data_IF_947740813966
#
_entry.id   IF_947740813966
#
_cell.length_a   1.000
_cell.length_b   1.000
_cell.length_c   1.000
_cell.angle_alpha   90.00
_cell.angle_beta   90.00
_cell.angle_gamma   90.00
#
_symmetry.space_group_name_H-M   'P 1'
#
loop_
_entity.id
_entity.type
_entity.pdbx_description
1 polymer ?
#
# COMPACT_ATOMS: atom_id res chain seq x y z
N UNK A 1 -5.70 59.89 0.80
CA UNK A 1 -7.09 59.77 1.73
C UNK A 1 -6.83 58.21 2.17
N UNK A 2 -6.55 58.78 3.15
CA UNK A 2 -6.22 57.14 4.61
C UNK A 2 -7.35 56.68 4.69
N UNK A 3 -7.34 54.97 4.39
CA UNK A 3 -8.71 54.30 4.30
C UNK A 3 -8.18 54.00 5.78
N UNK A 4 -9.55 54.40 6.65
CA UNK A 4 -9.31 53.89 7.87
C UNK A 4 -11.12 52.45 7.81
N UNK A 5 -10.02 51.29 8.11
CA UNK A 5 -11.61 50.25 7.79
C UNK A 5 -12.66 50.74 9.09
N UNK A 6 -14.03 50.46 8.64
CA UNK A 6 -15.10 50.90 9.64
C UNK A 6 -14.94 49.48 10.36
N UNK A 7 -14.43 48.51 10.14
CA UNK A 7 -14.38 46.77 10.68
C UNK A 7 -13.41 46.17 10.58
N UNK A 8 -13.21 45.32 11.59
CA UNK A 8 -11.78 43.90 11.33
C UNK A 8 -12.51 42.58 11.73
N UNK A 9 -11.98 41.98 10.24
CA UNK A 9 -13.64 40.59 10.17
C UNK A 9 -12.48 39.91 11.13
N UNK A 10 -11.37 39.74 10.94
CA UNK A 10 -10.53 38.70 11.24
C UNK A 10 -8.91 39.45 11.32
N UNK A 11 -7.87 38.92 12.44
CA UNK A 11 -6.73 39.51 12.90
C UNK A 11 -6.11 38.43 13.60
N UNK A 12 -4.70 38.15 13.10
CA UNK A 12 -3.65 37.42 13.18
C UNK A 12 -2.76 37.79 14.23
N UNK A 13 -3.04 37.47 15.65
CA UNK A 13 -1.98 37.31 16.82
C UNK A 13 -1.04 36.65 17.04
N UNK A 14 0.31 36.99 16.90
CA UNK A 14 1.44 35.98 17.77
C UNK A 14 1.71 36.18 19.01
N UNK A 15 1.71 35.21 19.43
CA UNK A 15 1.86 35.22 20.76
C UNK A 15 3.45 34.60 21.02
N UNK A 16 4.48 34.84 21.60
CA UNK A 16 5.94 34.79 22.18
C UNK A 16 5.47 33.43 23.20
N UNK A 17 4.54 33.19 24.53
CA UNK A 17 4.40 31.60 24.96
C UNK A 17 3.46 31.16 24.67
N UNK A 18 3.51 29.78 24.12
CA UNK A 18 2.51 28.63 24.05
C UNK A 18 1.75 28.58 24.69
N UNK A 19 1.68 28.56 26.34
CA UNK A 19 1.23 28.77 27.42
C UNK A 19 -0.21 29.84 27.10
N UNK A 20 0.57 31.26 27.22
CA UNK A 20 -0.36 32.46 26.54
C UNK A 20 -1.47 31.85 25.83
N UNK A 21 -1.12 31.40 25.02
CA UNK A 21 -1.71 30.71 23.75
C UNK A 21 -3.01 30.72 24.18
N UNK A 22 -3.60 29.64 24.95
CA UNK A 22 -4.60 29.32 25.53
C UNK A 22 -5.51 30.09 26.71
N UNK A 23 -4.41 30.84 27.38
CA UNK A 23 -5.26 32.02 28.18
C UNK A 23 -6.53 32.74 27.62
N UNK A 24 -5.40 33.85 26.19
CA UNK A 24 -5.82 34.94 25.26
C UNK A 24 -6.72 33.95 24.45
N UNK A 25 -6.77 32.83 24.07
CA UNK A 25 -7.92 32.05 23.60
C UNK A 25 -9.32 31.75 24.67
N UNK A 26 -9.07 31.82 25.98
CA UNK A 26 -10.03 31.57 26.41
C UNK A 26 -10.31 33.57 27.12
N UNK A 27 -9.57 34.22 27.09
CA UNK A 27 -10.10 35.88 27.07
C UNK A 27 -10.56 36.35 26.31
N UNK A 28 -10.42 35.66 25.16
CA UNK A 28 -11.15 36.32 23.83
C UNK A 28 -12.75 35.85 23.89
N UNK A 29 -12.59 34.22 23.89
CA UNK A 29 -14.18 33.76 23.53
C UNK A 29 -15.16 33.71 25.03
N UNK A 30 -14.69 34.60 25.82
CA UNK A 30 -15.73 34.99 27.15
C UNK A 30 -15.65 37.02 27.18
N UNK A 31 -14.97 37.64 26.02
CA UNK A 31 -15.17 38.78 26.07
C UNK A 31 -16.77 39.23 25.80
N UNK A 32 -17.35 39.91 26.66
CA UNK A 32 -18.70 40.11 26.74
C UNK A 32 -19.29 41.01 25.88
N UNK A 33 -18.09 42.31 25.83
CA UNK A 33 -18.86 43.59 25.46
C UNK A 33 -19.24 42.95 23.66
N UNK A 34 -18.47 42.01 22.83
CA UNK A 34 -18.55 42.07 21.47
C UNK A 34 -18.54 40.66 21.37
N UNK A 35 -18.83 39.76 20.57
CA UNK A 35 -18.98 38.00 20.64
C UNK A 35 -17.55 37.84 19.25
N UNK A 36 -16.02 37.53 20.49
CA UNK A 36 -14.97 37.61 19.42
C UNK A 36 -14.89 35.77 19.43
N UNK A 37 -14.51 35.35 18.60
CA UNK A 37 -13.96 34.12 18.74
C UNK A 37 -12.39 34.28 18.38
N UNK A 38 -12.01 32.89 19.42
CA UNK A 38 -10.09 32.97 19.13
C UNK A 38 -10.22 31.27 18.28
N UNK A 39 -9.60 31.20 17.53
CA UNK A 39 -9.05 29.59 17.02
C UNK A 39 -7.60 30.07 17.31
N UNK A 40 -7.10 28.62 17.34
CA UNK A 40 -5.76 28.26 16.77
C UNK A 40 -5.91 27.20 16.03
N UNK A 41 -5.30 28.49 14.37
CA UNK A 41 -5.25 27.92 12.91
C UNK A 41 -3.95 26.79 13.25
N UNK A 42 -3.20 26.47 13.95
CA UNK A 42 -2.05 25.29 14.10
C UNK A 42 -2.73 24.23 14.49
N UNK A 43 -3.91 24.33 15.72
CA UNK A 43 -4.28 22.90 16.46
C UNK A 43 -5.61 22.42 15.47
N UNK A 44 -6.27 23.60 15.11
CA UNK A 44 -7.21 23.19 13.95
C UNK A 44 -6.72 22.38 12.60
N UNK A 45 -5.45 22.62 12.17
CA UNK A 45 -4.86 22.30 11.11
C UNK A 45 -4.32 20.94 11.20
N UNK A 46 -3.97 20.48 12.90
CA UNK A 46 -3.21 19.28 13.33
C UNK A 46 -4.54 18.52 13.12
N UNK A 47 -5.79 18.57 13.81
CA UNK A 47 -7.18 17.93 13.86
C UNK A 47 -7.51 17.58 12.47
N UNK A 48 -7.51 18.32 11.54
CA UNK A 48 -7.43 17.99 10.26
C UNK A 48 -6.69 16.98 9.26
N UNK A 49 -5.21 16.80 9.86
CA UNK A 49 -4.38 16.07 9.34
C UNK A 49 -4.37 14.95 10.16
N UNK A 50 -4.82 14.55 11.58
CA UNK A 50 -5.01 13.69 12.35
C UNK A 50 -6.42 12.74 11.55
N UNK A 51 -7.33 13.30 11.27
CA UNK A 51 -8.43 12.63 10.80
C UNK A 51 -7.99 12.05 9.49
N UNK A 52 -7.17 12.56 8.80
CA UNK A 52 -6.73 12.39 7.40
C UNK A 52 -5.52 11.02 7.73
N UNK A 53 -4.99 11.14 8.79
CA UNK A 53 -4.10 9.94 9.48
C UNK A 53 -4.75 8.25 9.65
N UNK A 54 -5.42 9.04 10.40
CA UNK A 54 -6.91 7.74 10.67
C UNK A 54 -7.28 7.24 9.46
N UNK A 55 -7.82 7.89 8.96
CA UNK A 55 -8.49 7.33 7.23
C UNK A 55 -7.07 6.54 6.30
N UNK A 56 -5.84 7.04 6.36
CA UNK A 56 -4.63 6.47 5.60
C UNK A 56 -4.09 5.05 6.57
N UNK A 57 -4.48 4.73 7.74
CA UNK A 57 -4.07 3.84 8.34
C UNK A 57 -5.23 2.80 8.39
N UNK A 58 -6.05 3.21 7.71
CA UNK A 58 -7.48 2.27 7.70
C UNK A 58 -7.08 1.62 6.00
N UNK A 59 -6.81 2.54 5.60
CA UNK A 59 -6.72 2.10 3.85
C UNK A 59 -5.28 1.31 3.81
N UNK A 60 -4.39 1.28 4.64
CA UNK A 60 -3.26 0.84 4.82
C UNK A 60 -3.41 -0.80 5.55
N UNK A 61 -4.53 -0.96 6.71
CA UNK A 61 -5.15 -1.95 7.00
C UNK A 61 -5.49 -3.09 5.90
N UNK A 62 -6.43 -2.46 4.74
CA UNK A 62 -7.41 -3.13 4.30
C UNK A 62 -6.21 -3.89 3.36
N UNK A 63 -5.74 -2.56 2.63
CA UNK A 63 -4.62 -2.79 1.72
C UNK A 63 -3.41 -4.13 2.16
N UNK A 64 -3.20 -4.49 3.28
CA UNK A 64 -2.85 -5.34 3.84
C UNK A 64 -3.48 -6.61 3.62
N UNK A 65 -4.28 -6.61 4.33
CA UNK A 65 -5.12 -7.72 4.14
C UNK A 65 -5.77 -8.34 2.15
N UNK A 66 -5.99 -7.41 1.73
CA UNK A 66 -5.55 -7.72 0.21
C UNK A 66 -4.09 -8.34 -0.49
N UNK A 67 -3.47 -8.07 0.40
CA UNK A 67 -1.93 -8.41 -0.55
C UNK A 67 -1.96 -9.86 0.26
N UNK A 68 -2.02 -10.22 1.74
CA UNK A 68 -2.34 -11.29 2.09
C UNK A 68 -2.81 -12.55 1.42
N UNK A 69 -4.79 -12.11 0.94
CA UNK A 69 -5.11 -12.78 0.34
C UNK A 69 -5.10 -12.66 -1.26
N UNK A 70 -4.52 -12.36 -2.06
CA UNK A 70 -3.15 -12.51 -2.90
C UNK A 70 -2.72 -13.45 -3.03
N UNK A 71 -1.53 -13.41 -1.89
CA UNK A 71 -0.65 -14.65 -1.69
C UNK A 71 -1.41 -15.63 -1.38
N UNK A 72 -1.92 -15.90 -0.56
CA UNK A 72 -2.62 -17.13 -0.50
C UNK A 72 -3.50 -17.51 -1.26
N UNK A 73 -4.11 -16.97 -2.16
CA UNK A 73 -4.93 -17.40 -3.68
C UNK A 73 -3.49 -17.71 -4.67
N UNK A 74 -2.47 -17.02 -4.81
CA UNK A 74 -1.61 -17.35 -5.29
C UNK A 74 -0.75 -18.81 -5.17
N UNK A 75 -0.72 -18.78 -3.79
CA UNK A 75 -0.58 -20.51 -3.31
C UNK A 75 -1.06 -21.47 -3.44
N UNK A 76 -2.72 -21.32 -3.44
CA UNK A 76 -3.44 -22.28 -3.74
C UNK A 76 -3.70 -22.33 -5.29
N UNK A 77 -3.64 -21.79 -5.58
CA UNK A 77 -3.64 -21.95 -7.76
C UNK A 77 -2.28 -22.80 -7.60
N UNK A 78 -1.15 -22.14 -7.49
CA UNK A 78 0.48 -22.85 -7.67
C UNK A 78 0.36 -24.35 -7.31
N UNK A 79 -0.62 -24.89 -5.74
CA UNK A 79 -0.73 -25.91 -5.19
C UNK A 79 -1.88 -26.73 -5.83
N UNK A 80 -2.73 -26.43 -6.62
CA UNK A 80 -3.33 -26.60 -7.10
C UNK A 80 -2.71 -27.40 -8.65
N UNK A 81 -2.14 -26.29 -9.37
CA UNK A 81 -1.46 -26.74 -10.91
C UNK A 81 -0.29 -27.77 -10.66
N UNK A 82 0.12 -28.03 -9.22
CA UNK A 82 1.15 -29.44 -9.10
C UNK A 82 0.19 -30.38 -8.97
N UNK A 83 -1.12 -30.79 -8.66
CA UNK A 83 -1.60 -31.99 -8.57
C UNK A 83 -1.52 -32.25 -9.97
N UNK A 84 -2.59 -31.24 -10.73
CA UNK A 84 -2.79 -31.41 -12.27
C UNK A 84 -1.31 -31.84 -12.80
N UNK A 85 -0.35 -30.94 -12.67
CA UNK A 85 0.85 -31.05 -13.37
C UNK A 85 1.76 -32.70 -13.00
N UNK A 86 1.57 -33.05 -11.97
CA UNK A 86 1.69 -34.47 -11.50
C UNK A 86 2.33 -35.43 -12.79
N UNK A 87 1.43 -35.47 -14.05
CA UNK A 87 1.52 -36.34 -15.07
C UNK A 87 2.97 -35.64 -16.07
N UNK A 88 2.93 -34.58 -15.94
CA UNK A 88 4.09 -33.92 -16.83
C UNK A 88 5.08 -34.09 -15.91
N UNK A 89 5.34 -33.92 -14.84
CA UNK A 89 6.63 -33.86 -13.56
C UNK A 89 7.08 -35.43 -13.85
N UNK A 90 6.31 -36.74 -13.79
CA UNK A 90 6.70 -37.90 -13.88
C UNK A 90 7.42 -37.87 -15.65
N UNK A 91 6.62 -36.88 -16.51
CA UNK A 91 7.58 -37.34 -17.84
C UNK A 91 8.76 -36.90 -18.03
N UNK A 92 9.12 -35.64 -17.15
CA UNK A 92 10.35 -34.77 -17.36
C UNK A 92 11.18 -35.29 -16.30
N UNK A 93 11.32 -36.21 -15.13
CA UNK A 93 11.71 -37.45 -14.26
C UNK A 93 12.14 -38.33 -15.55
N UNK A 94 11.09 -39.05 -16.51
CA UNK A 94 11.71 -39.85 -17.27
C UNK A 94 12.82 -39.79 -18.40
N UNK A 95 12.79 -37.95 -18.62
CA UNK A 95 13.72 -37.73 -19.15
C UNK A 95 15.06 -37.03 -18.58
N UNK A 96 15.02 -37.43 -17.25
CA UNK A 96 16.16 -37.30 -16.29
C UNK A 96 16.18 -35.99 -15.68
N UNK A 97 15.38 -35.25 -15.41
CA UNK A 97 15.08 -33.91 -15.09
C UNK A 97 15.55 -33.92 -13.02
N UNK A 98 16.24 -33.33 -12.64
CA UNK A 98 16.97 -33.32 -11.73
C UNK A 98 15.19 -32.77 -10.36
N UNK A 99 14.85 -33.11 -9.42
CA UNK A 99 14.02 -32.42 -8.56
C UNK A 99 14.61 -30.86 -8.50
N UNK A 100 15.73 -30.63 -8.25
CA UNK A 100 16.25 -29.09 -8.45
C UNK A 100 15.59 -28.18 -9.22
N UNK A 101 15.58 -28.82 -10.73
CA UNK A 101 15.41 -28.14 -11.80
C UNK A 101 13.84 -27.44 -11.48
N UNK A 102 12.94 -28.86 -11.76
CA UNK A 102 11.52 -28.34 -11.22
C UNK A 102 11.33 -27.39 -10.28
N UNK A 103 11.94 -27.69 -9.12
CA UNK A 103 11.74 -26.72 -7.68
C UNK A 103 12.21 -25.28 -8.34
N UNK A 104 13.47 -24.82 -9.27
CA UNK A 104 13.74 -23.90 -9.93
C UNK A 104 12.79 -23.15 -11.15
N UNK A 105 12.09 -24.22 -11.82
CA UNK A 105 11.20 -23.75 -12.53
C UNK A 105 9.90 -22.78 -12.00
N UNK A 106 9.46 -23.42 -10.91
CA UNK A 106 7.90 -23.27 -9.96
C UNK A 106 8.68 -22.08 -9.55
N UNK A 107 9.42 -22.06 -8.61
CA UNK A 107 10.31 -20.57 -8.35
C UNK A 107 9.94 -19.39 -9.46
N UNK A 108 10.20 -19.85 -10.39
CA UNK A 108 10.95 -18.49 -11.68
C UNK A 108 9.52 -18.22 -12.25
N UNK A 109 8.44 -19.03 -12.29
CA UNK A 109 7.10 -18.85 -13.17
C UNK A 109 6.46 -18.17 -11.98
N UNK A 110 6.31 -18.71 -10.48
CA UNK A 110 6.24 -17.63 -9.11
C UNK A 110 6.45 -16.37 -9.61
N UNK A 111 7.93 -15.64 -9.86
CA UNK A 111 8.88 -14.73 -9.52
C UNK A 111 8.29 -14.03 -10.88
N UNK A 112 8.20 -14.26 -12.20
CA UNK A 112 7.57 -14.30 -13.37
C UNK A 112 6.14 -13.47 -12.85
N UNK A 113 5.18 -14.44 -12.20
CA UNK A 113 3.97 -13.74 -12.18
C UNK A 113 3.67 -12.43 -10.79
N UNK A 114 4.84 -12.89 -9.95
CA UNK A 114 4.94 -11.43 -9.33
C UNK A 114 5.36 -10.30 -9.84
N UNK A 115 6.17 -10.04 -10.51
CA UNK A 115 6.69 -9.24 -11.34
C UNK A 115 5.73 -8.67 -12.19
N UNK A 116 5.16 -9.68 -13.32
CA UNK A 116 4.19 -8.85 -14.35
C UNK A 116 2.68 -8.93 -13.45
N UNK A 117 2.15 -9.05 -12.28
CA UNK A 117 1.40 -8.64 -11.35
C UNK A 117 1.75 -7.31 -10.98
N UNK A 118 2.93 -6.84 -10.03
CA UNK A 118 3.65 -5.68 -9.60
C UNK A 118 3.16 -4.45 -11.33
N UNK A 119 4.10 -5.07 -12.32
CA UNK A 119 3.98 -4.20 -13.20
C UNK A 119 2.50 -4.01 -13.55
N UNK A 120 1.49 -4.59 -13.89
CA UNK A 120 0.37 -4.27 -14.14
C UNK A 120 -0.53 -3.54 -13.20
N UNK A 121 0.13 -4.03 -11.95
CA UNK A 121 -1.02 -2.54 -11.07
C UNK A 121 -0.30 -1.90 -10.74
N UNK A 122 0.92 -1.25 -10.97
CA UNK A 122 1.50 -0.07 -11.40
C UNK A 122 0.75 0.59 -12.52
N UNK A 123 0.83 -0.50 -13.82
CA UNK A 123 0.21 0.59 -15.00
C UNK A 123 -0.87 1.00 -14.53
N UNK A 124 -2.12 0.44 -14.11
CA UNK A 124 -2.97 0.54 -13.24
C UNK A 124 -3.83 1.47 -12.57
N UNK A 125 -2.64 2.00 -11.83
CA UNK A 125 -2.65 2.64 -11.06
C UNK A 125 -2.28 4.03 -11.58
N UNK A 126 -1.18 4.12 -12.66
CA UNK A 126 -0.55 5.75 -13.01
C UNK A 126 -1.76 5.60 -14.13
N UNK A 127 -2.46 4.65 -14.75
CA UNK A 127 -3.60 4.98 -16.00
C UNK A 127 -4.57 5.41 -14.72
N UNK A 128 -5.10 5.33 -13.85
CA UNK A 128 -6.50 5.74 -12.89
C UNK A 128 -6.29 7.13 -12.18
N UNK A 129 -4.84 7.26 -12.21
CA UNK A 129 -3.96 8.82 -11.67
C UNK A 129 -4.46 9.84 -12.80
N UNK A 130 -4.02 9.30 -13.87
CA UNK A 130 -4.33 10.08 -14.98
C UNK A 130 -5.43 10.58 -15.65
N UNK A 131 -6.23 9.67 -15.76
CA UNK A 131 -7.66 9.73 -15.82
C UNK A 131 -8.79 10.80 -14.49
N UNK A 132 -7.69 10.39 -13.65
CA UNK A 132 -8.32 11.01 -11.97
C UNK A 132 -7.77 12.46 -11.53
N UNK A 133 -6.47 13.27 -12.15
CA UNK A 133 -6.27 13.91 -12.49
C UNK A 133 -7.11 15.51 -12.63
N UNK A 134 -7.49 15.52 -13.87
CA UNK A 134 -8.33 16.78 -14.48
C UNK A 134 -9.89 16.47 -13.50
N UNK A 135 -9.99 15.44 -13.26
CA UNK A 135 -11.53 15.55 -12.31
C UNK A 135 -11.15 15.67 -10.96
N UNK A 136 -10.77 15.48 -10.33
CA UNK A 136 -9.90 16.24 -9.04
C UNK A 136 -9.30 17.60 -8.90
N UNK A 137 -8.57 17.91 -10.22
CA UNK A 137 -8.62 19.30 -10.58
C UNK A 137 -9.92 19.92 -10.34
N UNK A 138 -10.24 19.62 -11.25
CA UNK A 138 -11.83 20.54 -11.37
C UNK A 138 -12.66 21.24 -10.11
N UNK A 139 -12.70 19.67 -9.34
CA UNK A 139 -14.11 19.62 -8.50
C UNK A 139 -13.55 20.42 -7.00
N UNK A 140 -11.91 19.75 -7.06
CA UNK A 140 -11.22 20.23 -5.24
C UNK A 140 -9.83 20.91 -5.30
N UNK A 141 -9.97 21.26 -6.55
CA UNK A 141 -8.20 22.36 -6.85
C UNK A 141 -6.97 21.82 -6.20
N UNK A 142 -7.32 20.34 -6.15
CA UNK A 142 -5.85 19.62 -5.83
C UNK A 142 -5.38 19.16 -6.84
N UNK A 143 -4.07 19.34 -7.32
CA UNK A 143 -3.34 18.87 -8.15
C UNK A 143 -2.57 17.73 -7.50
N UNK A 144 -2.90 16.67 -8.43
CA UNK A 144 -2.27 15.10 -8.05
C UNK A 144 -1.12 15.05 -9.45
N UNK A 145 0.12 15.19 -8.14
CA UNK A 145 1.07 14.98 -8.75
C UNK A 145 1.19 13.86 -9.06
N UNK A 146 1.70 13.10 -10.59
CA UNK A 146 2.34 11.83 -11.07
C UNK A 146 3.71 12.14 -11.04
N UNK A 147 4.32 11.62 -9.81
CA UNK A 147 5.73 11.12 -9.58
C UNK A 147 5.81 9.48 -9.52
N UNK A 148 7.41 9.51 -9.95
CA UNK A 148 7.82 8.09 -10.35
C UNK A 148 7.31 7.36 -8.24
N UNK A 149 7.14 6.47 -7.91
CA UNK A 149 7.01 5.38 -6.96
C UNK A 149 8.14 6.05 -5.84
N UNK A 150 7.93 6.59 -4.54
CA UNK A 150 8.51 7.26 -3.61
C UNK A 150 9.72 6.36 -2.85
N UNK A 151 10.22 6.55 -1.65
CA UNK A 151 11.16 5.29 -1.52
C UNK A 151 10.32 4.30 -0.13
N UNK A 152 9.15 5.32 0.06
CA UNK A 152 8.06 3.87 0.91
C UNK A 152 7.48 3.13 0.07
N UNK A 153 7.06 3.50 -1.26
CA UNK A 153 6.03 2.94 -1.65
C UNK A 153 7.42 1.82 -2.54
N UNK A 154 8.63 2.24 -3.07
CA UNK A 154 9.58 0.92 -3.75
C UNK A 154 9.62 -0.11 -2.95
N UNK A 155 9.63 0.93 -1.15
CA UNK A 155 10.09 -0.86 0.33
C UNK A 155 9.07 -1.37 0.05
N UNK A 156 7.72 -1.22 0.06
CA UNK A 156 6.47 -2.08 0.05
C UNK A 156 6.51 -2.76 -1.01
N UNK A 157 6.36 -2.33 -2.38
CA UNK A 157 6.72 -3.39 -3.62
C UNK A 157 7.95 -4.37 -3.55
N UNK A 158 8.52 -4.30 -2.87
CA UNK A 158 9.68 -5.01 -2.71
C UNK A 158 9.75 -6.37 -1.47
N UNK A 159 9.12 -5.11 -0.63
CA UNK A 159 8.93 -6.41 0.86
C UNK A 159 7.30 -7.42 -0.24
N UNK A 160 6.44 -7.40 -0.63
CA UNK A 160 5.66 -7.76 -1.13
C UNK A 160 6.25 -8.91 -2.65
N UNK A 161 7.36 -8.53 -3.47
CA UNK A 161 8.12 -9.27 -4.09
C UNK A 161 8.58 -10.24 -3.28
N UNK A 162 9.35 -9.73 -2.22
CA UNK A 162 10.06 -11.11 -1.43
C UNK A 162 8.79 -11.73 -0.61
N UNK A 163 8.16 -11.29 0.23
CA UNK A 163 7.12 -12.03 0.24
C UNK A 163 6.28 -13.05 -0.55
N UNK A 164 5.74 -13.02 -1.91
CA UNK A 164 5.72 -13.98 -2.81
C UNK A 164 6.59 -14.78 -2.97
N UNK A 165 7.72 -14.55 -3.30
CA UNK A 165 9.00 -15.53 -3.51
C UNK A 165 9.18 -16.06 -1.93
N UNK A 166 8.86 -15.66 -0.34
CA UNK A 166 8.88 -16.71 0.34
C UNK A 166 7.78 -17.81 0.40
N UNK A 167 6.41 -17.30 -0.18
CA UNK A 167 5.44 -18.26 -0.11
C UNK A 167 5.53 -19.13 -1.24
N UNK A 168 6.44 -18.70 -2.32
CA UNK A 168 6.70 -19.70 -3.25
C UNK A 168 7.28 -20.82 -2.84
N UNK A 169 8.11 -20.29 -2.07
CA UNK A 169 9.37 -21.67 -1.77
C UNK A 169 8.84 -22.80 -1.05
N UNK A 170 7.25 -22.89 -0.49
CA UNK A 170 6.51 -23.88 0.06
C UNK A 170 6.01 -24.81 -0.81
N UNK A 171 5.43 -24.68 -1.82
CA UNK A 171 4.81 -25.36 -3.73
C UNK A 171 6.56 -25.88 -3.99
N UNK A 172 7.43 -25.07 -4.33
CA UNK A 172 8.65 -25.65 -4.69
C UNK A 172 9.72 -26.87 -3.89
N UNK A 173 9.62 -26.60 -2.43
CA UNK A 173 9.96 -27.36 -1.67
C UNK A 173 9.27 -29.13 -1.69
N UNK A 174 7.89 -28.78 -1.53
CA UNK A 174 6.51 -29.92 -1.73
C UNK A 174 7.17 -30.58 -3.03
N UNK A 175 6.94 -29.99 -4.41
CA UNK A 175 7.50 -30.69 -5.33
C UNK A 175 8.98 -31.32 -5.35
N UNK A 176 9.92 -30.59 -4.82
CA UNK A 176 11.57 -31.40 -4.05
C UNK A 176 10.89 -32.61 -3.64
N UNK A 177 9.89 -32.67 -2.25
CA UNK A 177 10.38 -33.86 -1.49
C UNK A 177 9.45 -35.03 -2.23
N UNK A 178 8.19 -34.76 -2.78
CA UNK A 178 7.47 -35.72 -3.74
C UNK A 178 8.26 -36.62 -4.90
N UNK A 179 9.01 -35.32 -5.57
CA UNK A 179 10.06 -36.13 -6.50
C UNK A 179 10.91 -37.17 -6.16
N UNK A 180 11.44 -36.97 -5.01
CA UNK A 180 12.85 -37.78 -3.94
C UNK A 180 11.49 -38.86 -3.70
N UNK A 181 10.69 -38.88 -2.99
CA UNK A 181 9.80 -40.13 -2.37
C UNK A 181 9.52 -41.16 -3.51
N UNK A 182 8.72 -40.29 -4.69
CA UNK A 182 8.10 -40.95 -6.00
C UNK A 182 9.30 -41.70 -6.40
N UNK A 183 10.87 -41.90 -6.39
CA UNK A 183 12.20 -42.32 -6.82
C UNK A 183 12.48 -43.80 -5.96
N UNK A 184 11.96 -43.83 -5.55
CA UNK A 184 11.83 -45.25 -4.03
C UNK A 184 11.37 -46.28 -4.29
N UNK A 185 10.15 -46.34 -4.66
CA UNK A 185 9.11 -47.38 -4.90
C UNK A 185 8.74 -47.88 -6.25
N UNK A 186 9.31 -48.72 -6.83
CA UNK A 186 8.71 -49.32 -8.27
C UNK A 186 7.28 -50.40 -7.24
N UNK A 187 6.05 -49.56 -7.28
CA UNK A 187 4.88 -50.12 -7.29
C UNK A 187 4.75 -50.82 -8.25
N UNK A 188 4.91 -52.54 -8.46
CA UNK A 188 4.55 -53.55 -9.16
C UNK A 188 2.87 -54.02 -8.75
#
# INVERSE_FOLDING_TARGET
MALTPDSITAVLVGLDSRAATFQVRRYVNNFRAEPLLAILPGVALHELWSLMGVAEHALLLVSTFVVIVGLIGMLAVMLAGLNERRREMAILRFVGARPRQISLLLASETLFLAVAGIAMGMALLYLSLYVAQPIVQAHYGIHLAIAPPGTHETLLLSLFLAAAFAVSLIPALRAYRTALADGLVPKI
#
